data_IF_183566523051
#
_entry.id   IF_183566523051
#
_cell.length_a   1.000
_cell.length_b   1.000
_cell.length_c   1.000
_cell.angle_alpha   90.00
_cell.angle_beta   90.00
_cell.angle_gamma   90.00
#
_symmetry.space_group_name_H-M   'P 1'
#
loop_
_entity.id
_entity.type
_entity.pdbx_description
1 polymer ?
#
# COMPACT_ATOMS: atom_id res chain seq x y z
N UNK A 1 42.61 -19.52 43.63
CA UNK A 1 42.37 -18.64 42.59
C UNK A 1 41.55 -19.46 41.95
N UNK A 2 40.35 -19.73 41.80
CA UNK A 2 38.76 -20.18 41.06
C UNK A 2 38.15 -18.90 40.21
N UNK A 3 38.00 -19.42 38.97
CA UNK A 3 37.82 -18.89 38.23
C UNK A 3 36.03 -19.51 37.70
N UNK A 4 34.98 -18.85 37.70
CA UNK A 4 33.50 -18.81 37.72
C UNK A 4 33.49 -18.79 35.92
N UNK A 5 33.58 -19.97 35.27
CA UNK A 5 33.52 -19.60 33.67
C UNK A 5 31.84 -20.45 33.14
N UNK A 6 31.01 -18.91 33.28
CA UNK A 6 29.33 -19.11 33.20
C UNK A 6 29.41 -19.97 31.95
N UNK A 7 28.14 -20.56 31.41
CA UNK A 7 27.77 -21.34 30.31
C UNK A 7 27.32 -20.59 29.19
N UNK A 8 27.62 -20.81 27.88
CA UNK A 8 27.64 -19.34 26.95
C UNK A 8 26.24 -19.32 26.49
N UNK A 9 24.92 -20.45 27.07
CA UNK A 9 23.46 -20.99 26.14
C UNK A 9 23.15 -19.63 26.83
N UNK A 10 23.74 -18.65 28.03
CA UNK A 10 22.65 -17.96 28.82
C UNK A 10 22.47 -16.73 28.04
N UNK A 11 23.52 -16.33 26.91
CA UNK A 11 23.94 -14.78 26.19
C UNK A 11 23.12 -14.63 25.27
N UNK A 12 22.46 -16.05 24.75
CA UNK A 12 21.42 -15.59 23.58
C UNK A 12 19.74 -14.96 24.15
N UNK A 13 19.68 -15.11 25.41
CA UNK A 13 18.24 -15.97 25.63
C UNK A 13 18.29 -14.37 26.04
N UNK A 14 18.81 -13.41 26.63
CA UNK A 14 18.85 -11.81 27.43
C UNK A 14 19.38 -11.50 25.94
N UNK A 15 19.56 -11.90 24.53
CA UNK A 15 19.49 -10.38 23.59
C UNK A 15 18.01 -11.19 23.10
N UNK A 16 17.38 -12.30 23.00
CA UNK A 16 16.04 -12.17 22.48
C UNK A 16 14.72 -11.45 23.33
N UNK A 17 15.20 -11.47 24.66
CA UNK A 17 14.54 -10.52 25.52
C UNK A 17 14.41 -9.42 25.79
N UNK A 18 15.50 -8.57 25.40
CA UNK A 18 16.16 -7.30 25.05
C UNK A 18 15.32 -6.85 23.94
N UNK A 19 15.31 -7.45 22.48
CA UNK A 19 14.80 -7.08 21.79
C UNK A 19 13.34 -7.18 21.53
N UNK A 20 12.70 -8.13 22.16
CA UNK A 20 10.94 -8.26 22.53
C UNK A 20 10.97 -7.26 23.13
N UNK A 21 11.88 -7.18 24.52
CA UNK A 21 11.31 -5.51 25.23
C UNK A 21 11.12 -4.36 24.60
N UNK A 22 12.07 -4.25 23.51
CA UNK A 22 11.88 -2.53 22.79
C UNK A 22 10.76 -2.75 21.59
N UNK A 23 10.66 -3.95 21.09
CA UNK A 23 9.62 -3.83 20.38
C UNK A 23 8.28 -3.83 20.65
N UNK A 24 8.14 -4.54 22.04
CA UNK A 24 6.14 -4.40 22.44
C UNK A 24 5.73 -3.43 22.58
N UNK A 25 6.60 -2.14 23.19
CA UNK A 25 5.61 -0.57 23.08
C UNK A 25 5.30 -0.02 22.11
N UNK A 26 5.92 -0.28 21.19
CA UNK A 26 5.38 0.26 19.66
C UNK A 26 4.45 0.09 19.01
N UNK A 27 4.07 -1.63 19.64
CA UNK A 27 2.89 -2.37 19.04
C UNK A 27 1.64 -1.55 19.99
N UNK A 28 1.60 -1.71 20.80
CA UNK A 28 0.61 -0.90 22.14
C UNK A 28 0.11 0.58 21.55
N UNK A 29 1.22 1.36 21.03
CA UNK A 29 0.41 2.96 21.08
C UNK A 29 -0.46 2.91 19.53
N UNK A 30 -0.12 1.86 18.94
CA UNK A 30 -1.38 2.28 17.29
C UNK A 30 -2.59 1.92 17.61
N UNK A 31 -3.28 1.44 18.51
CA UNK A 31 -4.76 1.16 18.75
C UNK A 31 -5.96 2.72 19.37
N UNK A 32 -5.31 3.51 19.98
CA UNK A 32 -5.95 4.50 20.08
C UNK A 32 -6.81 5.66 19.95
N UNK A 33 -6.77 5.34 18.37
CA UNK A 33 -7.45 6.41 17.30
C UNK A 33 -9.00 5.69 16.79
N UNK A 34 -9.03 4.11 17.15
CA UNK A 34 -10.29 4.47 16.65
C UNK A 34 -11.62 3.89 18.04
N UNK A 35 -11.41 4.27 18.52
CA UNK A 35 -12.21 4.40 20.19
C UNK A 35 -13.00 5.99 20.40
N UNK A 36 -12.96 6.66 18.86
CA UNK A 36 -13.63 8.10 18.90
C UNK A 36 -14.79 7.96 18.21
N UNK A 37 -15.28 7.32 17.71
CA UNK A 37 -16.63 7.19 16.60
C UNK A 37 -17.48 5.96 17.43
N UNK A 38 -17.35 6.10 18.46
CA UNK A 38 -18.76 4.62 19.49
C UNK A 38 -19.32 6.13 19.92
N UNK A 39 -20.38 7.02 19.85
CA UNK A 39 -21.04 7.67 19.99
C UNK A 39 -22.37 7.11 20.49
N UNK A 40 -22.82 7.09 21.32
CA UNK A 40 -23.60 6.51 22.22
C UNK A 40 -24.69 6.49 21.27
N UNK A 41 -25.48 5.37 20.25
CA UNK A 41 -26.59 5.47 19.97
C UNK A 41 -27.79 5.45 20.74
N UNK A 42 -27.87 4.61 21.93
CA UNK A 42 -28.85 4.70 22.80
C UNK A 42 -29.40 5.52 23.45
N UNK A 43 -28.14 6.75 24.01
CA UNK A 43 -28.72 7.79 24.25
C UNK A 43 -30.04 8.45 23.66
N UNK A 44 -29.84 8.53 21.89
CA UNK A 44 -30.99 9.03 20.87
C UNK A 44 -32.15 8.47 21.14
N UNK A 45 -31.87 6.85 20.86
CA UNK A 45 -33.09 6.05 20.89
C UNK A 45 -34.09 6.63 21.64
N UNK A 46 -34.17 6.81 23.32
CA UNK A 46 -34.71 7.60 24.17
C UNK A 46 -35.98 8.98 23.81
N UNK A 47 -35.05 9.72 23.33
CA UNK A 47 -35.69 11.04 23.10
C UNK A 47 -36.48 11.24 21.51
N UNK A 48 -36.92 10.00 20.67
CA UNK A 48 -37.47 9.99 19.52
C UNK A 48 -38.98 9.55 19.31
N UNK A 49 -39.17 8.92 20.51
CA UNK A 49 -40.61 8.37 20.61
C UNK A 49 -41.92 9.35 21.00
N UNK A 50 -41.47 10.81 21.04
CA UNK A 50 -42.69 12.11 21.86
C UNK A 50 -42.35 12.85 20.14
N UNK A 51 -42.76 12.49 19.02
CA UNK A 51 -42.78 13.24 18.11
C UNK A 51 -44.31 14.01 17.54
N UNK A 52 -44.58 14.58 17.68
CA UNK A 52 -45.91 15.19 17.41
C UNK A 52 -46.27 15.76 16.26
N UNK A 53 -47.08 14.88 15.29
CA UNK A 53 -47.22 14.72 13.90
C UNK A 53 -47.88 15.57 13.33
N UNK A 54 -47.22 16.95 13.15
CA UNK A 54 -47.30 18.33 12.61
C UNK A 54 -47.84 18.19 10.98
N UNK A 55 -48.84 18.38 10.60
CA UNK A 55 -49.39 17.94 9.26
C UNK A 55 -48.64 19.46 8.12
N UNK A 56 -47.50 19.10 7.87
CA UNK A 56 -46.77 19.62 6.86
C UNK A 56 -47.61 19.92 5.60
N UNK A 57 -48.36 21.51 5.00
CA UNK A 57 -48.35 21.36 4.08
C UNK A 57 -47.66 20.56 2.64
N UNK A 58 -47.91 20.60 1.54
CA UNK A 58 -47.56 20.29 0.31
C UNK A 58 -46.38 20.50 -0.28
N UNK A 59 -46.44 21.88 0.09
CA UNK A 59 -45.34 22.89 -0.57
C UNK A 59 -44.29 22.83 0.65
N UNK A 60 -44.11 22.61 1.67
CA UNK A 60 -43.24 22.57 2.92
C UNK A 60 -42.57 20.78 2.68
N UNK A 61 -43.31 20.46 2.22
CA UNK A 61 -42.99 18.52 1.88
C UNK A 61 -42.09 18.52 0.93
N UNK A 62 -42.55 19.21 -0.28
CA UNK A 62 -41.70 19.39 -1.73
C UNK A 62 -40.17 20.33 -0.95
N UNK A 63 -40.20 21.35 -0.22
CA UNK A 63 -39.10 22.16 -0.02
C UNK A 63 -38.03 20.91 0.82
N UNK A 64 -38.48 20.18 1.73
CA UNK A 64 -38.08 19.11 2.53
C UNK A 64 -37.44 18.48 1.87
N UNK A 65 -38.19 17.66 0.69
CA UNK A 65 -37.65 16.77 0.00
C UNK A 65 -36.27 17.03 -0.81
N UNK A 66 -36.20 18.46 -1.14
CA UNK A 66 -35.43 18.97 -1.84
C UNK A 66 -34.16 18.95 -1.23
N UNK A 67 -34.06 19.88 0.46
CA UNK A 67 -32.97 19.95 1.53
C UNK A 67 -32.37 18.66 1.24
N UNK A 68 -32.97 17.48 1.20
CA UNK A 68 -32.72 15.45 1.81
C UNK A 68 -32.46 14.96 0.56
N UNK A 69 -32.63 16.19 -0.44
CA UNK A 69 -31.77 15.12 -1.63
C UNK A 69 -30.37 15.18 -1.99
N UNK A 70 -30.41 13.67 -1.50
CA UNK A 70 -28.75 13.32 -1.39
C UNK A 70 -28.13 13.71 -2.77
N UNK A 71 -27.02 13.89 -3.03
CA UNK A 71 -26.75 14.65 -4.69
C UNK A 71 -26.06 12.87 -4.93
N UNK A 72 -26.23 12.50 -6.32
CA UNK A 72 -25.69 11.48 -6.51
C UNK A 72 -24.49 11.08 -6.88
N UNK A 73 -23.64 11.33 -5.95
CA UNK A 73 -21.53 10.93 -5.85
C UNK A 73 -21.98 9.80 -6.69
N UNK A 74 -20.89 10.33 -8.26
CA UNK A 74 -20.38 9.06 -8.39
C UNK A 74 -18.99 8.43 -8.42
N UNK A 75 -18.46 9.35 -8.05
CA UNK A 75 -16.55 8.56 -7.57
C UNK A 75 -17.20 9.03 -6.18
N UNK A 76 -17.04 8.24 -4.73
CA UNK A 76 -16.57 8.23 -3.65
C UNK A 76 -14.93 8.22 -3.57
N UNK A 77 -15.11 9.22 -2.45
CA UNK A 77 -13.39 8.46 -2.02
C UNK A 77 -12.49 7.23 -1.76
N UNK A 78 -13.46 6.55 -1.66
CA UNK A 78 -12.82 5.14 -1.99
C UNK A 78 -13.12 4.60 -3.03
N UNK A 79 -13.70 4.45 -3.77
CA UNK A 79 -13.61 4.57 -5.38
C UNK A 79 -12.14 4.66 -6.04
N UNK A 80 -12.07 6.29 -5.36
CA UNK A 80 -10.63 6.68 -5.92
C UNK A 80 -9.30 6.04 -5.59
N UNK A 81 -9.63 5.62 -4.29
CA UNK A 81 -8.79 5.02 -3.72
C UNK A 81 -8.00 3.61 -3.99
N UNK A 82 -9.06 2.73 -4.68
CA UNK A 82 -9.60 1.75 -5.47
C UNK A 82 -8.91 2.01 -6.78
N UNK A 83 -9.31 2.69 -7.11
CA UNK A 83 -8.77 3.07 -8.63
C UNK A 83 -7.03 3.76 -9.20
N UNK A 84 -6.45 4.14 -7.72
CA UNK A 84 -5.23 4.27 -7.74
C UNK A 84 -4.18 3.31 -7.31
N UNK A 85 -4.80 2.38 -6.68
CA UNK A 85 -4.20 0.70 -6.20
C UNK A 85 -4.36 0.21 -7.53
N UNK A 86 -5.54 0.44 -8.33
CA UNK A 86 -5.34 -0.44 -9.84
C UNK A 86 -4.34 -0.30 -10.63
N UNK A 87 -4.24 1.07 -10.72
CA UNK A 87 -3.64 2.15 -11.65
C UNK A 87 -2.10 1.68 -11.52
N UNK A 88 -1.50 1.25 -10.14
CA UNK A 88 -0.24 1.20 -9.61
C UNK A 88 0.09 -0.02 -9.91
N UNK A 89 -1.13 -1.48 -9.67
CA UNK A 89 -0.61 -2.41 -10.12
C UNK A 89 -0.50 -2.63 -11.26
N UNK A 90 -1.30 -2.37 -12.67
CA UNK A 90 -1.18 -2.37 -13.54
C UNK A 90 0.20 -1.60 -14.09
N UNK A 91 0.88 -0.49 -13.57
CA UNK A 91 1.95 -0.39 -13.88
C UNK A 91 3.46 -0.96 -13.90
N UNK A 92 3.27 -1.72 -12.51
CA UNK A 92 4.30 -2.36 -12.38
C UNK A 92 4.01 -3.72 -12.52
N UNK A 93 3.17 -4.48 -13.26
CA UNK A 93 2.92 -5.25 -14.14
C UNK A 93 3.34 -5.06 -15.04
N UNK A 94 3.23 -3.54 -16.06
CA UNK A 94 3.71 -3.34 -17.30
C UNK A 94 5.20 -3.15 -17.27
N UNK A 95 5.53 -2.72 -16.14
CA UNK A 95 7.33 -2.39 -16.19
C UNK A 95 7.91 -4.15 -15.97
N UNK A 96 7.17 -4.99 -14.91
CA UNK A 96 8.05 -5.95 -15.22
C UNK A 96 8.01 -7.11 -16.41
N UNK A 97 6.57 -6.72 -17.23
CA UNK A 97 6.19 -7.49 -18.63
C UNK A 97 7.56 -6.91 -19.24
N UNK A 98 7.74 -5.58 -19.40
CA UNK A 98 9.07 -4.86 -20.07
C UNK A 98 10.80 -5.53 -19.76
N UNK A 99 10.54 -5.46 -18.24
CA UNK A 99 11.84 -6.40 -17.60
C UNK A 99 12.18 -7.38 -18.06
N UNK A 100 10.98 -8.48 -18.22
CA UNK A 100 10.96 -9.82 -18.39
C UNK A 100 11.47 -10.02 -19.96
N UNK A 101 11.85 -8.91 -21.08
CA UNK A 101 12.55 -9.32 -22.25
C UNK A 101 14.09 -9.90 -22.35
N UNK A 102 13.95 -10.65 -23.06
CA UNK A 102 15.36 -11.24 -22.92
C UNK A 102 16.37 -10.29 -23.66
N UNK A 103 15.94 -9.34 -24.35
CA UNK A 103 17.01 -8.46 -24.23
C UNK A 103 17.16 -7.48 -23.15
N UNK A 104 16.63 -7.47 -21.90
CA UNK A 104 17.43 -6.88 -20.60
C UNK A 104 18.10 -8.03 -19.63
N UNK A 105 18.00 -9.39 -20.10
CA UNK A 105 18.73 -10.11 -19.02
C UNK A 105 20.04 -10.30 -19.75
N UNK A 106 20.13 -10.58 -21.13
CA UNK A 106 22.10 -10.91 -21.66
C UNK A 106 22.41 -9.21 -21.96
N UNK A 107 23.10 -9.47 -20.71
CA UNK A 107 24.52 -8.75 -21.03
C UNK A 107 25.22 -7.98 -22.74
N UNK A 108 24.98 -8.86 -23.10
CA UNK A 108 25.39 -8.96 -24.54
C UNK A 108 24.78 -7.98 -25.62
N UNK A 109 23.43 -7.47 -25.08
CA UNK A 109 22.16 -6.72 -25.52
C UNK A 109 22.39 -5.30 -25.52
N UNK A 110 23.17 -4.90 -24.63
CA UNK A 110 23.15 -3.44 -24.12
C UNK A 110 23.44 -2.48 -25.29
N UNK A 111 22.38 -1.97 -25.63
CA UNK A 111 21.56 -0.68 -26.34
C UNK A 111 21.84 -0.88 -27.49
N UNK A 112 21.70 -2.36 -27.77
CA UNK A 112 21.14 -2.76 -29.65
C UNK A 112 19.92 -3.00 -29.86
N UNK A 113 19.15 -2.99 -31.07
CA UNK A 113 17.84 -3.67 -31.27
C UNK A 113 17.85 -5.14 -31.29
N UNK A 114 19.06 -5.11 -32.06
CA UNK A 114 19.43 -6.84 -31.93
C UNK A 114 20.45 -7.59 -31.76
N UNK A 115 20.84 -8.71 -31.50
CA UNK A 115 21.86 -9.38 -30.93
C UNK A 115 23.22 -9.06 -31.97
N UNK A 116 24.13 -8.64 -31.56
CA UNK A 116 25.48 -8.35 -32.31
C UNK A 116 26.07 -9.77 -33.17
N UNK A 117 26.22 -9.46 -34.56
CA UNK A 117 26.97 -10.83 -34.50
C UNK A 117 28.21 -11.33 -33.95
N UNK A 118 28.30 -12.63 -33.54
CA UNK A 118 29.42 -13.18 -32.81
C UNK A 118 30.16 -13.56 -33.56
N UNK A 119 31.96 -12.60 -33.49
CA UNK A 119 32.86 -13.49 -34.36
C UNK A 119 33.76 -14.09 -33.52
N UNK A 120 35.19 -14.17 -34.26
CA UNK A 120 35.95 -15.09 -33.52
C UNK A 120 36.92 -14.03 -33.12
N UNK A 121 38.00 -14.42 -31.97
CA UNK A 121 38.35 -13.33 -30.74
C UNK A 121 39.33 -12.60 -32.22
N UNK A 122 40.14 -13.00 -32.85
CA UNK A 122 40.47 -12.26 -33.73
C UNK A 122 40.20 -11.48 -34.94
N UNK A 123 39.07 -10.81 -34.89
CA UNK A 123 37.90 -10.82 -36.01
C UNK A 123 37.10 -10.03 -35.13
N UNK A 124 36.99 -9.43 -34.12
CA UNK A 124 36.10 -8.72 -33.17
C UNK A 124 36.27 -7.63 -34.09
N UNK A 125 34.61 -6.70 -34.34
CA UNK A 125 34.80 -5.38 -34.78
C UNK A 125 34.12 -4.58 -33.44
N UNK A 126 34.50 -3.52 -33.52
CA UNK A 126 33.48 -2.59 -32.95
C UNK A 126 31.83 -2.09 -33.62
N UNK A 127 31.10 -2.04 -32.55
CA UNK A 127 29.73 -1.64 -32.53
C UNK A 127 29.52 -0.95 -33.13
N UNK A 128 28.75 0.10 -33.84
CA UNK A 128 28.13 1.67 -34.21
C UNK A 128 27.53 1.69 -33.18
N UNK A 129 26.64 0.89 -32.24
CA UNK A 129 25.53 1.28 -31.48
C UNK A 129 26.10 1.50 -29.76
N UNK A 130 27.02 0.48 -29.62
CA UNK A 130 27.59 0.29 -28.21
C UNK A 130 28.99 1.13 -27.95
N UNK A 131 29.43 1.08 -29.37
CA UNK A 131 31.32 1.43 -28.83
C UNK A 131 31.78 -0.04 -28.39
N UNK A 132 31.26 -1.48 -28.33
CA UNK A 132 32.33 -2.38 -27.68
C UNK A 132 32.56 -3.29 -28.86
N UNK A 133 33.89 -3.73 -28.11
CA UNK A 133 33.70 -5.29 -29.72
C UNK A 133 32.89 -6.28 -29.40
N UNK A 134 32.71 -6.86 -30.45
CA UNK A 134 31.56 -7.89 -30.59
C UNK A 134 31.86 -8.81 -31.18
#
# INVERSE_FOLDING_TARGET
>A
MASHRYPSTMQNTWRVYAFAAMVLPLLAQGQSNTLGDRATTSAIEDTQKHTHRVHLSRREKKRQRLLFKKPKVENTARYEFYKRVEEAAREKQRILKKLSKPQYADFAYFGHKNKPKKNKPYAMKYCKECGIRH
#
